data_IF_157486076969
#
_entry.id   IF_157486076969
#
_cell.length_a   1.000
_cell.length_b   1.000
_cell.length_c   1.000
_cell.angle_alpha   90.00
_cell.angle_beta   90.00
_cell.angle_gamma   90.00
#
_symmetry.space_group_name_H-M   'P 1'
#
loop_
_entity.id
_entity.type
_entity.pdbx_description
1 polymer ?
#
# COMPACT_ATOMS: atom_id res chain seq x y z
N UNK A 1 5.01 -21.43 -7.58
CA UNK A 1 4.06 -21.14 -7.26
C UNK A 1 4.30 -19.51 -7.25
N UNK A 2 2.95 -18.70 -7.80
CA UNK A 2 3.32 -17.24 -8.63
C UNK A 2 3.56 -16.66 -7.40
N UNK A 3 4.45 -15.93 -7.11
CA UNK A 3 4.68 -13.95 -6.52
C UNK A 3 3.61 -13.42 -6.40
N UNK A 4 3.48 -13.20 -5.18
CA UNK A 4 2.63 -12.19 -4.52
C UNK A 4 2.81 -10.89 -4.66
N UNK A 5 2.11 -10.11 -5.58
CA UNK A 5 1.94 -8.78 -5.90
C UNK A 5 1.11 -8.36 -6.19
N UNK A 6 1.03 -6.73 -5.71
CA UNK A 6 0.23 -5.92 -6.90
C UNK A 6 0.41 -5.80 -8.41
N UNK A 7 -0.08 -6.56 -8.94
CA UNK A 7 -0.39 -6.22 -10.75
C UNK A 7 -0.92 -4.86 -11.44
N UNK A 8 0.27 -4.10 -11.57
CA UNK A 8 -0.06 -2.45 -11.71
C UNK A 8 -0.39 -2.56 -13.61
N UNK A 9 -0.52 -3.38 -14.19
CA UNK A 9 -0.47 -3.30 -15.53
C UNK A 9 -1.48 -2.79 -16.20
N UNK A 10 -2.70 -2.89 -15.60
CA UNK A 10 -4.16 -2.45 -16.06
C UNK A 10 -4.40 -1.10 -15.11
N UNK A 11 -3.93 -1.09 -14.26
CA UNK A 11 -4.11 0.25 -13.16
C UNK A 11 -3.30 0.86 -14.36
N UNK A 12 -2.23 1.09 -14.18
CA UNK A 12 -1.07 1.91 -15.27
C UNK A 12 -1.80 2.10 -16.71
N UNK A 13 -2.19 1.16 -17.43
CA UNK A 13 -2.90 1.18 -18.64
C UNK A 13 -4.33 2.06 -18.47
N UNK A 14 -4.82 2.83 -17.44
CA UNK A 14 -5.66 3.05 -17.59
C UNK A 14 -5.66 4.54 -17.06
N UNK A 15 -4.80 4.74 -15.98
CA UNK A 15 -4.16 5.68 -15.26
C UNK A 15 -2.98 6.07 -15.36
N UNK A 16 -1.73 6.32 -16.12
CA UNK A 16 -0.74 6.76 -16.50
C UNK A 16 -0.25 7.75 -15.74
N UNK A 17 -0.71 8.91 -15.98
CA UNK A 17 -0.26 9.57 -14.95
C UNK A 17 -0.19 9.89 -13.11
N UNK A 18 -0.38 8.49 -13.22
CA UNK A 18 -0.02 7.96 -11.45
C UNK A 18 1.09 7.39 -11.09
N UNK A 19 2.09 7.76 -12.05
CA UNK A 19 3.44 6.77 -12.41
C UNK A 19 3.81 6.65 -11.04
N UNK A 20 4.00 7.89 -10.20
CA UNK A 20 4.38 7.95 -9.18
C UNK A 20 3.86 7.15 -8.03
N UNK A 21 2.53 6.56 -7.88
CA UNK A 21 2.35 5.83 -7.18
C UNK A 21 2.86 4.28 -7.69
N UNK A 22 2.76 4.47 -8.89
CA UNK A 22 2.99 2.93 -9.70
C UNK A 22 4.20 2.26 -9.49
N UNK A 23 5.37 3.26 -9.22
CA UNK A 23 7.11 2.86 -9.12
C UNK A 23 7.41 2.98 -7.82
N UNK A 24 6.13 3.29 -6.31
CA UNK A 24 5.86 2.98 -4.96
C UNK A 24 5.83 1.62 -5.65
N UNK A 25 4.52 0.92 -5.59
CA UNK A 25 4.48 -0.45 -5.71
C UNK A 25 5.14 -1.11 -6.23
N UNK A 26 5.76 -1.04 -7.22
CA UNK A 26 7.30 -2.40 -7.47
C UNK A 26 8.41 -2.20 -6.33
N UNK A 27 8.26 -0.64 -5.86
CA UNK A 27 9.54 -1.02 -4.76
C UNK A 27 9.15 -1.51 -4.09
N UNK A 28 7.74 -1.25 -3.53
CA UNK A 28 7.11 -2.68 -2.07
C UNK A 28 7.17 -3.94 -2.35
N UNK A 29 6.81 -4.07 -4.13
CA UNK A 29 7.13 -5.58 -4.62
C UNK A 29 8.46 -6.21 -4.72
N UNK A 30 9.54 -5.02 -4.48
CA UNK A 30 10.86 -5.84 -4.57
C UNK A 30 11.55 -6.56 -3.48
N UNK A 31 11.84 -7.98 -3.97
CA UNK A 31 12.40 -8.84 -3.02
C UNK A 31 13.76 -8.34 -1.68
N UNK A 32 13.89 -8.49 -0.92
CA UNK A 32 14.49 -8.28 0.06
C UNK A 32 15.99 -9.89 -0.17
N UNK A 33 17.42 -8.76 -0.79
CA UNK A 33 18.42 -9.48 -1.18
C UNK A 33 19.34 -9.54 -0.31
N UNK A 34 20.63 -10.01 -0.78
CA UNK A 34 21.74 -10.44 0.44
C UNK A 34 22.26 -8.78 0.76
N UNK A 35 22.18 -8.03 -0.65
CA UNK A 35 22.44 -6.53 -0.22
C UNK A 35 21.79 -5.75 0.74
N UNK A 36 21.06 -6.34 1.38
CA UNK A 36 19.88 -5.35 1.83
C UNK A 36 20.87 -5.29 3.64
N UNK A 37 21.06 -4.79 4.30
CA UNK A 37 21.97 -4.99 5.49
C UNK A 37 20.91 -5.87 6.77
N UNK A 38 19.34 -5.64 6.83
CA UNK A 38 18.88 -5.48 7.53
C UNK A 38 17.47 -6.85 7.11
N UNK A 39 18.45 -7.79 6.19
CA UNK A 39 17.75 -8.94 5.96
C UNK A 39 17.59 -10.14 6.93
N UNK A 40 18.58 -10.90 7.61
CA UNK A 40 18.74 -11.15 8.07
C UNK A 40 17.58 -11.19 10.19
N UNK A 41 17.64 -9.70 9.95
CA UNK A 41 16.51 -9.31 11.12
C UNK A 41 14.70 -9.70 10.45
N UNK A 42 14.43 -8.92 8.88
CA UNK A 42 13.20 -9.83 8.94
C UNK A 42 13.21 -11.31 8.90
N UNK A 43 13.93 -11.62 8.22
CA UNK A 43 13.64 -13.18 7.57
C UNK A 43 13.69 -13.77 9.00
N UNK A 44 14.30 -13.53 10.42
CA UNK A 44 14.28 -14.13 11.65
C UNK A 44 13.06 -13.44 12.50
N UNK A 45 12.59 -12.40 12.51
CA UNK A 45 11.13 -11.76 12.74
C UNK A 45 10.09 -12.17 12.11
N UNK A 46 10.16 -12.25 10.95
CA UNK A 46 8.55 -13.27 9.91
C UNK A 46 8.99 -14.74 10.52
N UNK A 47 10.07 -15.35 10.84
CA UNK A 47 9.96 -16.79 11.00
C UNK A 47 8.72 -17.22 12.37
N UNK A 48 9.14 -15.68 12.87
CA UNK A 48 8.70 -15.48 14.73
C UNK A 48 7.10 -15.27 14.15
N UNK A 49 7.14 -14.69 13.42
CA UNK A 49 5.63 -14.11 13.03
C UNK A 49 4.72 -15.41 12.17
N UNK A 50 5.48 -16.40 11.23
CA UNK A 50 4.52 -17.41 10.74
C UNK A 50 4.55 -18.19 12.00
N UNK A 51 5.40 -18.55 13.24
CA UNK A 51 4.81 -19.86 14.34
C UNK A 51 3.68 -19.30 14.84
N UNK A 52 3.61 -17.73 15.07
CA UNK A 52 2.36 -17.03 15.87
C UNK A 52 1.04 -17.66 15.33
N UNK A 53 1.47 -17.20 13.85
CA UNK A 53 0.54 -17.57 12.44
C UNK A 53 -0.19 -19.24 12.66
N UNK A 54 0.34 -19.51 12.92
CA UNK A 54 0.53 -21.46 12.56
C UNK A 54 0.52 -21.30 11.05
N UNK A 55 1.41 -20.90 10.19
CA UNK A 55 1.09 -20.57 8.61
C UNK A 55 2.68 -20.70 8.65
N UNK A 56 2.95 -21.49 7.84
CA UNK A 56 4.33 -22.15 6.99
C UNK A 56 4.76 -21.70 5.92
N UNK A 57 3.29 -21.29 5.12
CA UNK A 57 3.73 -20.72 3.94
C UNK A 57 4.52 -19.72 3.37
N UNK A 58 5.18 -20.13 2.63
CA UNK A 58 6.28 -19.04 1.86
C UNK A 58 5.73 -17.78 1.82
N UNK A 59 4.79 -17.65 0.83
CA UNK A 59 3.70 -16.19 0.40
C UNK A 59 3.86 -15.61 1.70
N UNK A 60 3.62 -15.91 3.06
CA UNK A 60 2.71 -15.10 4.12
C UNK A 60 4.32 -14.67 4.49
N UNK A 61 5.45 -15.50 4.41
CA UNK A 61 6.96 -15.01 5.16
C UNK A 61 7.48 -13.99 4.16
N UNK A 62 6.89 -14.26 2.91
CA UNK A 62 7.59 -13.06 1.81
C UNK A 62 6.67 -11.49 2.12
N UNK A 63 5.34 -11.70 2.50
CA UNK A 63 4.83 -10.66 2.45
C UNK A 63 4.89 -9.66 3.70
N UNK A 64 5.57 -10.34 4.76
CA UNK A 64 5.65 -10.10 6.07
C UNK A 64 7.14 -9.53 6.10
N UNK A 65 8.14 -10.23 4.96
CA UNK A 65 9.50 -9.26 4.96
C UNK A 65 9.48 -8.44 4.03
N UNK A 66 8.59 -8.00 2.89
CA UNK A 66 8.40 -7.18 1.99
C UNK A 66 7.36 -5.81 3.17
N UNK A 67 6.28 -6.32 4.07
CA UNK A 67 5.88 -5.41 5.04
C UNK A 67 7.17 -4.68 6.00
N UNK A 68 7.89 -5.26 6.77
CA UNK A 68 8.95 -4.85 8.02
C UNK A 68 9.63 -4.36 6.79
N UNK A 69 10.32 -4.20 5.97
CA UNK A 69 10.98 -3.57 5.22
C UNK A 69 10.35 -2.31 4.49
N UNK A 70 9.47 -2.34 4.04
CA UNK A 70 8.60 -1.31 3.84
C UNK A 70 8.59 0.05 4.91
N UNK A 71 8.01 -0.57 6.00
CA UNK A 71 8.05 0.23 7.21
C UNK A 71 9.17 0.49 8.09
N UNK A 72 10.51 0.17 7.43
CA UNK A 72 11.63 0.56 7.86
C UNK A 72 11.94 0.35 9.69
N UNK A 73 11.45 -0.87 9.88
CA UNK A 73 11.27 -1.17 11.64
C UNK A 73 12.87 -1.57 11.88
N UNK A 74 13.75 -1.55 10.98
CA UNK A 74 14.83 -2.12 11.46
C UNK A 74 15.99 -0.93 11.47
N UNK A 75 15.86 -0.29 10.39
CA UNK A 75 16.29 0.96 9.53
C UNK A 75 16.54 2.14 10.73
N UNK A 76 17.87 2.15 10.64
CA UNK A 76 18.18 3.45 11.92
C UNK A 76 18.24 4.87 11.59
N UNK A 77 17.38 5.25 10.43
CA UNK A 77 17.41 6.12 9.94
C UNK A 77 16.14 6.77 10.40
N UNK A 78 15.72 7.48 11.14
CA UNK A 78 14.30 8.44 11.22
C UNK A 78 14.55 9.12 9.67
N UNK A 79 14.06 8.99 8.83
CA UNK A 79 14.37 9.42 7.68
C UNK A 79 12.90 10.26 7.13
N UNK A 80 12.50 10.92 7.64
CA UNK A 80 11.09 11.64 7.46
C UNK A 80 11.13 11.74 5.88
N UNK A 81 11.60 11.76 5.40
CA UNK A 81 11.59 12.51 4.01
C UNK A 81 11.40 10.82 3.05
N UNK A 82 11.43 9.72 3.26
CA UNK A 82 11.35 8.01 3.51
C UNK A 82 10.05 7.90 4.03
N UNK A 83 9.98 7.96 5.31
CA UNK A 83 8.71 7.26 5.39
C UNK A 83 7.54 8.91 5.96
N UNK A 84 6.78 8.84 5.23
CA UNK A 84 5.99 10.11 5.23
C UNK A 84 4.81 9.57 5.08
N UNK A 85 3.45 10.19 5.44
CA UNK A 85 1.81 10.19 5.13
C UNK A 85 1.33 9.97 3.65
N UNK A 86 2.28 10.12 3.04
CA UNK A 86 2.20 9.74 1.25
C UNK A 86 2.15 8.27 1.46
N UNK A 87 3.63 8.02 1.89
CA UNK A 87 4.15 6.73 1.40
C UNK A 87 3.41 5.68 2.46
N UNK A 88 2.96 6.15 3.14
CA UNK A 88 2.40 4.94 4.10
C UNK A 88 0.66 5.37 3.70
N UNK A 89 -0.34 6.19 3.18
CA UNK A 89 -1.71 5.68 2.28
C UNK A 89 -1.46 5.00 1.21
N UNK A 90 -0.07 5.01 0.62
CA UNK A 90 -0.03 4.30 -0.23
C UNK A 90 0.39 2.69 -0.06
N UNK A 91 1.61 2.58 0.68
CA UNK A 91 1.67 1.07 1.65
C UNK A 91 0.87 0.46 1.68
N UNK A 92 -0.34 1.27 2.53
CA UNK A 92 -1.96 0.67 3.01
C UNK A 92 -2.39 0.37 1.76
N UNK A 93 -2.73 0.89 0.67
CA UNK A 93 -3.49 0.83 -0.45
C UNK A 93 -2.66 -0.19 -1.34
N UNK A 94 -1.40 -0.75 -1.23
CA UNK A 94 -0.46 -1.69 -2.11
C UNK A 94 -0.90 -3.30 -1.00
N UNK A 95 -0.72 -2.77 0.18
CA UNK A 95 -1.18 -3.90 0.81
C UNK A 95 -2.71 -4.70 1.00
N UNK A 96 -3.88 -3.83 0.67
CA UNK A 96 -5.00 -3.65 0.48
C UNK A 96 -4.88 -4.85 -1.40
N UNK A 97 -4.23 -4.09 -1.70
CA UNK A 97 -4.28 -4.74 -3.03
C UNK A 97 -3.71 -6.21 -3.31
N UNK A 98 -2.88 -6.15 -2.55
CA UNK A 98 -2.22 -7.78 -2.11
C UNK A 98 -2.77 -9.01 -1.81
N UNK A 99 -4.10 -8.54 -0.57
CA UNK A 99 -4.35 -9.49 -0.57
C UNK A 99 -6.05 -9.51 -0.09
N UNK A 100 -6.67 -8.61 -1.05
CA UNK A 100 -7.70 -8.29 -1.72
C UNK A 100 -8.95 -9.61 -2.00
N UNK A 101 -7.55 -10.44 -3.06
CA UNK A 101 -8.13 -11.74 -3.98
C UNK A 101 -7.67 -12.84 -3.03
N UNK A 102 -7.35 -12.84 -1.39
CA UNK A 102 -7.13 -14.12 -0.89
C UNK A 102 -7.87 -14.07 0.63
N UNK A 103 -9.12 -14.12 0.40
CA UNK A 103 -10.17 -14.00 1.35
C UNK A 103 -10.37 -15.23 1.91
N UNK A 104 -9.82 -16.39 1.98
CA UNK A 104 -9.29 -17.63 2.90
C UNK A 104 -8.71 -17.32 3.76
N UNK A 105 -7.52 -16.51 3.90
CA UNK A 105 -6.66 -16.23 4.75
C UNK A 105 -6.47 -14.72 5.14
N UNK A 106 -7.25 -14.11 5.45
CA UNK A 106 -7.64 -13.23 6.26
C UNK A 106 -6.98 -12.99 7.22
N UNK A 107 -7.27 -13.62 8.34
CA UNK A 107 -6.81 -14.03 9.81
C UNK A 107 -5.62 -14.40 9.57
N UNK A 108 -4.31 -14.62 8.95
CA UNK A 108 -3.21 -14.79 8.63
C UNK A 108 -2.50 -13.78 8.30
N UNK A 109 -3.36 -12.86 7.40
CA UNK A 109 -2.75 -11.47 7.03
C UNK A 109 -2.78 -10.74 8.73
N UNK A 110 -3.85 -10.80 8.95
CA UNK A 110 -4.64 -9.88 10.14
C UNK A 110 -3.71 -9.88 11.36
N UNK A 111 -3.24 -11.23 11.44
CA UNK A 111 -2.25 -11.57 12.70
C UNK A 111 -0.98 -11.11 12.25
N UNK A 112 0.13 -11.11 10.94
CA UNK A 112 0.95 -10.61 10.52
C UNK A 112 1.06 -9.01 10.49
N UNK A 113 -0.33 -8.61 10.17
CA UNK A 113 -0.21 -7.13 10.60
C UNK A 113 -0.82 -6.77 12.15
N UNK A 114 -0.79 -7.71 12.85
CA UNK A 114 -1.04 -7.31 14.53
C UNK A 114 -0.04 -7.44 15.16
N UNK A 115 1.03 -8.25 15.11
CA UNK A 115 2.10 -8.30 15.42
C UNK A 115 3.03 -7.67 14.95
N UNK A 116 3.25 -7.05 13.07
CA UNK A 116 4.02 -6.25 12.84
C UNK A 116 4.21 -4.59 13.64
N UNK A 117 2.94 -4.35 13.68
CA UNK A 117 2.25 -2.68 14.33
C UNK A 117 3.02 -2.59 15.70
N UNK A 118 2.68 -3.83 16.36
CA UNK A 118 3.14 -4.32 17.63
C UNK A 118 4.69 -3.72 17.99
N UNK A 119 5.27 -4.53 16.64
CA UNK A 119 7.03 -4.30 17.08
C UNK A 119 7.53 -2.92 16.36
N UNK A 120 6.63 -2.45 15.39
CA UNK A 120 6.75 -1.18 15.08
C UNK A 120 7.00 0.15 16.34
N UNK A 121 5.24 -0.11 17.07
CA UNK A 121 5.32 0.90 18.15
C UNK A 121 6.29 0.67 18.94
N UNK A 122 6.88 -0.23 19.60
CA UNK A 122 7.82 -0.74 20.50
C UNK A 122 9.04 -0.14 19.94
N UNK A 123 9.42 0.11 18.69
CA UNK A 123 10.95 -0.08 18.27
C UNK A 123 11.11 1.35 17.51
N UNK A 124 10.12 2.61 16.93
CA UNK A 124 9.74 3.34 16.38
C UNK A 124 9.21 4.30 17.76
N UNK A 125 9.91 5.44 17.70
CA UNK A 125 9.44 6.45 18.82
C UNK A 125 8.12 7.27 17.79
N UNK A 126 6.73 7.36 17.93
CA UNK A 126 5.83 8.10 16.71
C UNK A 126 5.95 6.94 15.28
N UNK A 127 5.39 6.20 15.18
CA UNK A 127 5.32 5.35 14.10
C UNK A 127 5.21 6.52 12.90
N UNK A 128 5.29 6.81 11.99
CA UNK A 128 4.77 7.64 11.06
C UNK A 128 3.42 6.94 10.21
N UNK A 129 3.63 5.89 9.94
CA UNK A 129 2.82 4.79 9.35
C UNK A 129 2.47 3.52 10.64
N UNK A 130 0.81 3.76 10.62
CA UNK A 130 0.21 2.56 11.32
C UNK A 130 -0.15 2.24 9.80
N UNK A 131 -1.00 0.88 9.77
CA UNK A 131 -1.38 0.32 9.29
C UNK A 131 -2.44 -0.54 9.39
N UNK A 132 -3.27 -0.75 8.94
CA UNK A 132 -4.71 -1.23 8.92
C UNK A 132 -5.44 -1.99 7.65
N UNK A 133 -5.93 -3.17 7.96
CA UNK A 133 -6.96 -3.88 6.40
C UNK A 133 -7.99 -2.62 6.26
N UNK A 134 -7.76 -2.05 4.88
CA UNK A 134 -8.92 -1.75 4.03
C UNK A 134 -9.84 -1.96 4.71
N UNK A 135 -10.26 -3.56 4.18
CA UNK A 135 -11.83 -3.71 4.38
C UNK A 135 -12.45 -3.76 5.59
N UNK A 136 -11.51 -3.96 6.41
CA UNK A 136 -12.00 -3.81 8.03
C UNK A 136 -12.15 -2.35 8.38
N UNK A 137 -12.34 -0.91 7.91
CA UNK A 137 -12.43 0.29 7.75
C UNK A 137 -13.60 0.75 6.68
N UNK A 138 -13.52 0.13 5.71
CA UNK A 138 -14.12 0.81 4.81
C UNK A 138 -14.90 0.06 3.94
N UNK A 139 -16.61 0.14 3.87
CA UNK A 139 -17.17 -0.70 2.75
C UNK A 139 -16.80 -0.99 1.71
N UNK A 140 -16.18 0.03 0.41
CA UNK A 140 -15.69 -0.06 -0.58
C UNK A 140 -14.20 0.42 -0.80
N UNK A 141 -13.56 -0.81 -0.28
CA UNK A 141 -11.98 0.11 -0.04
C UNK A 141 -11.15 0.43 -1.31
N UNK A 142 -11.41 -0.21 -2.88
CA UNK A 142 -11.52 0.10 -3.95
C UNK A 142 -11.86 1.63 -4.34
N UNK A 143 -12.92 1.92 -4.09
CA UNK A 143 -13.64 3.28 -4.22
C UNK A 143 -12.39 4.28 -3.75
N UNK A 144 -12.77 3.92 -1.96
CA UNK A 144 -11.65 4.81 -1.04
C UNK A 144 -10.07 5.39 -1.37
N UNK A 145 -9.75 3.84 -2.17
CA UNK A 145 -8.12 4.22 -2.73
C UNK A 145 -8.21 4.86 -3.63
N UNK A 146 -9.02 5.10 -4.85
CA UNK A 146 -9.45 6.30 -5.49
C UNK A 146 -9.68 7.49 -5.28
N UNK A 147 -10.08 7.91 -4.33
CA UNK A 147 -10.56 8.64 -3.45
C UNK A 147 -9.11 9.33 -3.02
N UNK A 148 -8.45 8.33 -2.08
CA UNK A 148 -7.30 9.24 -1.70
C UNK A 148 -6.05 9.76 -2.91
N UNK A 149 -6.13 8.54 -4.08
CA UNK A 149 -5.24 8.91 -4.94
C UNK A 149 -5.07 10.23 -5.68
N UNK A 150 -6.85 10.63 -5.88
CA UNK A 150 -7.24 12.08 -6.13
C UNK A 150 -6.52 12.78 -4.83
N UNK A 151 -6.32 13.07 -3.95
CA UNK A 151 -6.31 13.96 -3.05
C UNK A 151 -4.73 13.62 -3.04
N UNK A 152 -4.02 12.51 -2.90
CA UNK A 152 -2.52 12.67 -2.39
C UNK A 152 -1.86 13.55 -3.87
N UNK A 153 -2.10 12.75 -5.15
CA UNK A 153 -1.92 13.80 -6.16
C UNK A 153 -2.63 14.56 -7.03
N UNK A 154 -3.49 15.23 -6.14
CA UNK A 154 -4.19 16.48 -7.01
C UNK A 154 -3.24 17.48 -7.34
N UNK A 155 -2.32 18.15 -7.32
CA UNK A 155 -1.16 18.87 -7.44
C UNK A 155 -0.06 18.16 -9.28
N UNK A 156 -0.38 17.33 -9.24
CA UNK A 156 0.55 16.57 -10.31
C UNK A 156 -0.75 16.74 -11.30
N UNK A 157 -2.16 16.20 -11.03
CA UNK A 157 -3.38 15.82 -11.65
C UNK A 157 -3.84 17.76 -12.11
N UNK A 158 -3.71 18.59 -11.40
CA UNK A 158 -3.96 19.91 -11.97
C UNK A 158 -2.82 20.26 -12.83
N UNK A 159 -1.64 20.40 -12.17
CA UNK A 159 -0.79 20.26 -13.50
C UNK A 159 -0.75 20.13 -14.85
N UNK A 160 -1.50 18.45 -15.34
CA UNK A 160 -1.59 17.92 -16.44
C UNK A 160 -2.24 18.56 -17.30
N UNK A 161 -3.66 19.32 -16.02
CA UNK A 161 -4.74 19.89 -16.65
C UNK A 161 -4.76 20.83 -17.38
N UNK A 162 -4.01 21.58 -16.55
CA UNK A 162 -3.10 22.94 -17.62
C UNK A 162 -2.36 22.82 -18.52
N UNK A 163 -1.87 21.62 -18.91
CA UNK A 163 -1.18 21.68 -19.97
C UNK A 163 -2.00 20.99 -21.19
N UNK A 164 -2.08 22.12 -21.77
CA UNK A 164 -3.54 21.47 -22.97
C UNK A 164 -2.89 20.59 -23.99
N UNK A 165 -1.33 20.10 -24.35
CA UNK A 165 -0.61 19.19 -25.21
C UNK A 165 -0.06 18.01 -24.39
N UNK A 166 -0.75 17.97 -23.00
CA UNK A 166 -0.17 16.79 -21.95
C UNK A 166 -0.95 15.79 -22.38
N UNK A 167 -0.37 14.34 -23.06
CA UNK A 167 -0.81 12.78 -23.63
C UNK A 167 -1.73 12.12 -22.44
N UNK A 168 -1.59 12.86 -21.32
CA UNK A 168 -2.56 12.88 -20.12
C UNK A 168 -3.58 13.07 -19.44
N UNK A 169 -4.16 14.29 -20.41
CA UNK A 169 -5.08 14.85 -20.22
C UNK A 169 -6.25 14.48 -20.03
N UNK A 170 -6.54 13.70 -21.39
CA UNK A 170 -7.70 12.74 -21.49
C UNK A 170 -8.13 11.62 -20.18
N UNK A 171 -7.05 10.87 -19.85
CA UNK A 171 -7.31 10.38 -18.69
C UNK A 171 -7.62 10.72 -17.39
N UNK A 172 -6.50 12.01 -16.55
CA UNK A 172 -7.19 12.71 -15.65
C UNK A 172 -8.09 13.14 -15.80
N UNK A 173 -8.89 13.91 -16.93
CA UNK A 173 -9.87 14.20 -16.81
C UNK A 173 -10.95 12.96 -16.15
N UNK A 174 -11.07 11.56 -16.86
CA UNK A 174 -11.99 10.81 -16.98
C UNK A 174 -11.85 10.66 -15.06
N UNK A 175 -10.55 10.15 -15.10
CA UNK A 175 -10.40 9.82 -13.27
C UNK A 175 -10.98 10.75 -12.21
N UNK A 176 -10.77 11.81 -12.65
CA UNK A 176 -11.25 13.24 -11.68
C UNK A 176 -12.88 12.57 -11.83
N UNK A 177 -13.66 12.50 -13.42
CA UNK A 177 -15.09 12.16 -12.82
C UNK A 177 -15.39 11.34 -12.03
N UNK A 178 -14.77 10.04 -12.27
CA UNK A 178 -14.87 8.58 -12.11
C UNK A 178 -14.68 9.20 -10.15
N UNK A 179 -13.91 9.21 -9.34
CA UNK A 179 -13.52 10.13 -8.19
C UNK A 179 -15.19 11.09 -7.69
N UNK A 180 -15.64 12.17 -8.99
CA UNK A 180 -16.77 12.87 -8.63
C UNK A 180 -17.54 11.81 -8.22
N UNK A 181 -17.79 11.07 -9.02
CA UNK A 181 -19.04 9.86 -9.21
C UNK A 181 -18.80 9.03 -7.75
N UNK A 182 -17.82 8.61 -7.50
CA UNK A 182 -17.61 7.82 -6.41
C UNK A 182 -18.13 8.62 -4.99
N UNK A 183 -17.33 9.95 -5.49
CA UNK A 183 -17.86 10.57 -3.84
C UNK A 183 -19.47 10.57 -3.88
N UNK A 184 -20.15 11.39 -4.59
CA UNK A 184 -21.67 11.22 -4.92
C UNK A 184 -22.43 9.80 -4.81
N UNK A 185 -21.71 9.54 -4.56
CA UNK A 185 -22.60 7.84 -4.37
C UNK A 185 -22.21 7.42 -3.30
N UNK A 186 -20.89 7.57 -2.39
CA UNK A 186 -20.92 7.57 -1.23
C UNK A 186 -20.73 8.51 0.11
N UNK A 187 -21.70 9.85 -0.11
CA UNK A 187 -22.61 10.43 -0.03
C UNK A 187 -23.57 10.43 -0.06
N UNK A 188 -24.18 9.61 -0.80
CA UNK A 188 -25.84 9.52 -0.86
C UNK A 188 -26.30 8.27 -0.08
N UNK A 189 -24.98 7.46 0.22
CA UNK A 189 -25.61 5.62 1.07
C UNK A 189 -25.24 6.33 2.92
N UNK A 190 -23.58 7.33 2.92
CA UNK A 190 -23.32 7.30 4.23
C UNK A 190 -23.63 8.60 4.66
N UNK A 191 -23.80 9.53 4.30
CA UNK A 191 -24.36 10.91 4.99
C UNK A 191 -25.60 11.67 4.54
N UNK A 192 -26.41 11.00 3.49
CA UNK A 192 -27.47 11.72 3.75
C UNK A 192 -28.77 10.94 4.38
#
# INVERSE_FOLDING_TARGET
MSEIKVDTKELRKNYPFLNKIWKLYEEFNKTVDNSDNYKYYYDETCKGIMKLVENDEERYKDICIKLLRNLGIFSSETNTAKYNSERCRNLNSWLYYIIKDYDVQQDAFTKIFDVSNGILEKRVNHPYCSYYLYKDKYHDPNKIIKLINLQEYVYDILSILNNKDDENQCSCLKFIYECANIYKEMNKIYCN
#
